data_IF_355857831730
#
_entry.id   IF_355857831730
#
_cell.length_a   1.000
_cell.length_b   1.000
_cell.length_c   1.000
_cell.angle_alpha   90.00
_cell.angle_beta   90.00
_cell.angle_gamma   90.00
#
_symmetry.space_group_name_H-M   'P 1'
#
loop_
_entity.id
_entity.type
_entity.pdbx_description
1 polymer ?
#
# COMPACT_ATOMS: atom_id res chain seq x y z
N UNK A 1 0.34 -14.65 2.81
CA UNK A 1 1.21 -13.78 2.16
C UNK A 1 1.72 -12.77 3.22
N UNK A 2 2.63 -12.85 3.35
CA UNK A 2 3.53 -11.90 4.07
C UNK A 2 3.96 -10.77 2.78
N UNK A 3 3.62 -8.89 3.29
CA UNK A 3 3.43 -8.12 2.99
C UNK A 3 5.21 -7.00 3.58
N UNK A 4 5.15 -6.52 2.26
CA UNK A 4 6.11 -5.47 2.50
C UNK A 4 7.65 -5.70 3.45
N UNK A 5 7.89 -6.84 2.94
CA UNK A 5 9.05 -7.46 3.17
C UNK A 5 10.50 -6.34 3.27
N UNK A 6 10.66 -5.74 2.27
CA UNK A 6 11.30 -4.80 1.96
C UNK A 6 11.32 -3.80 2.83
N UNK A 7 10.52 -3.18 3.25
CA UNK A 7 10.11 -1.93 3.79
C UNK A 7 10.39 -2.34 5.22
N UNK A 8 9.97 -3.52 5.96
CA UNK A 8 10.18 -4.37 6.86
C UNK A 8 11.87 -4.35 7.36
N UNK A 9 12.30 -5.05 6.15
CA UNK A 9 13.87 -5.07 6.54
C UNK A 9 14.61 -3.63 6.84
N UNK A 10 14.30 -2.89 5.75
CA UNK A 10 14.75 -1.32 5.91
C UNK A 10 14.68 -0.70 7.35
N UNK A 11 13.31 -1.21 8.15
CA UNK A 11 12.85 -0.60 9.26
C UNK A 11 14.21 -1.29 10.09
N UNK A 12 14.01 -2.33 10.24
CA UNK A 12 14.64 -2.99 11.11
C UNK A 12 16.61 -2.41 11.04
N UNK A 13 17.38 -2.44 9.76
CA UNK A 13 18.43 -1.84 9.79
C UNK A 13 18.57 -0.49 10.34
N UNK A 14 17.46 0.60 9.85
CA UNK A 14 17.54 1.66 10.31
C UNK A 14 17.66 1.84 11.88
N UNK A 15 16.54 0.82 12.07
CA UNK A 15 16.48 1.53 14.00
C UNK A 15 17.69 0.43 14.71
N UNK A 16 18.63 -0.67 13.88
CA UNK A 16 19.84 -0.90 14.42
C UNK A 16 20.43 -0.25 14.28
N UNK A 17 20.82 1.00 13.28
CA UNK A 17 21.54 1.91 12.96
C UNK A 17 21.79 2.81 14.25
N UNK A 18 20.46 3.45 14.24
CA UNK A 18 20.40 4.17 15.39
C UNK A 18 20.47 4.35 16.95
N UNK A 19 20.57 2.62 17.54
CA UNK A 19 20.51 2.24 18.88
C UNK A 19 22.03 2.14 18.83
N UNK A 20 22.84 1.35 17.52
CA UNK A 20 24.15 1.18 17.82
C UNK A 20 24.99 2.83 17.81
N UNK A 21 24.51 4.13 17.36
CA UNK A 21 25.13 5.26 17.22
C UNK A 21 24.79 6.33 18.41
N UNK A 22 23.42 5.87 18.97
CA UNK A 22 23.13 6.23 19.79
C UNK A 22 22.37 7.79 19.43
N UNK A 23 21.72 7.60 17.86
CA UNK A 23 21.49 9.24 17.19
C UNK A 23 19.86 9.44 16.98
N UNK A 24 19.16 8.28 18.08
CA UNK A 24 18.02 8.81 18.14
C UNK A 24 17.76 9.91 19.11
N UNK A 25 16.38 11.00 18.13
CA UNK A 25 16.16 11.97 17.74
C UNK A 25 17.38 13.00 17.22
N UNK A 26 18.25 12.69 16.62
CA UNK A 26 19.41 13.42 15.62
C UNK A 26 18.57 13.74 14.56
N UNK A 27 19.23 14.82 13.74
CA UNK A 27 18.23 14.50 12.36
C UNK A 27 19.05 13.19 11.26
N UNK A 28 19.50 12.67 11.31
CA UNK A 28 20.01 11.70 11.32
C UNK A 28 18.69 10.24 10.79
N UNK A 29 18.24 10.15 11.98
CA UNK A 29 16.68 10.15 12.56
C UNK A 29 15.60 10.05 10.97
N UNK A 30 15.63 11.30 11.64
CA UNK A 30 14.69 12.50 9.91
C UNK A 30 14.90 11.75 8.85
N UNK A 31 16.79 11.56 8.48
CA UNK A 31 16.58 11.37 7.20
C UNK A 31 16.21 10.14 6.57
N UNK A 32 16.77 8.87 8.02
CA UNK A 32 16.12 7.49 7.75
C UNK A 32 14.54 7.02 7.49
N UNK A 33 14.31 8.13 8.38
CA UNK A 33 12.39 7.97 8.22
C UNK A 33 11.71 8.52 6.96
N UNK A 34 12.24 9.47 6.37
CA UNK A 34 12.33 9.93 5.02
C UNK A 34 11.48 9.14 3.91
N UNK A 35 13.39 8.32 3.81
CA UNK A 35 13.72 6.87 3.22
C UNK A 35 12.62 6.08 3.24
N UNK A 36 12.33 5.62 4.37
CA UNK A 36 11.44 4.82 4.68
C UNK A 36 10.65 4.70 4.35
N UNK A 37 9.54 5.99 4.36
CA UNK A 37 8.03 6.42 3.51
C UNK A 37 8.51 6.31 1.89
N UNK A 38 9.70 6.65 1.38
CA UNK A 38 9.65 6.39 0.07
C UNK A 38 9.61 5.01 -0.26
N UNK A 39 10.77 4.38 0.39
CA UNK A 39 10.85 2.38 0.03
C UNK A 39 9.55 1.87 0.24
N UNK A 40 8.32 2.29 1.32
CA UNK A 40 7.05 2.08 1.71
C UNK A 40 6.09 2.45 0.42
N UNK A 41 5.84 3.50 -0.11
CA UNK A 41 5.22 4.11 -1.07
C UNK A 41 5.62 2.89 -2.40
N UNK A 42 6.74 2.76 -2.48
CA UNK A 42 7.25 2.44 -3.65
C UNK A 42 6.78 1.19 -3.56
N UNK A 43 6.90 0.15 -2.89
CA UNK A 43 6.46 -1.01 -2.50
C UNK A 43 5.06 -1.12 -2.26
N UNK A 44 4.26 -0.58 -1.72
CA UNK A 44 3.05 -0.49 -2.18
C UNK A 44 2.01 -0.62 -3.28
N UNK A 45 2.84 0.08 -4.39
CA UNK A 45 2.55 0.48 -5.18
C UNK A 45 2.46 -0.87 -5.77
N UNK A 46 4.10 -1.60 -5.61
CA UNK A 46 4.17 -3.29 -6.55
C UNK A 46 3.50 -4.03 -6.07
N UNK A 47 2.91 -4.62 -4.38
CA UNK A 47 2.13 -5.19 -3.70
C UNK A 47 0.51 -4.98 -4.68
N UNK A 48 0.20 -3.89 -4.74
CA UNK A 48 -1.04 -3.62 -5.50
C UNK A 48 -0.94 -4.12 -6.69
N UNK A 49 0.03 -3.90 -7.59
CA UNK A 49 -0.11 -4.92 -9.04
C UNK A 49 0.21 -6.04 -8.92
N UNK A 50 0.41 -7.22 -7.67
CA UNK A 50 0.74 -8.26 -7.71
C UNK A 50 -0.64 -8.63 -7.13
N UNK A 51 -1.45 -7.60 -6.67
CA UNK A 51 -2.78 -8.24 -5.81
C UNK A 51 -3.94 -8.45 -7.58
N UNK A 52 -3.54 -7.03 -8.11
CA UNK A 52 -4.08 -7.76 -9.42
C UNK A 52 -3.48 -8.68 -10.50
N UNK A 53 -2.65 -8.71 -10.54
CA UNK A 53 -1.85 -10.28 -11.16
C UNK A 53 -2.54 -11.16 -10.61
N UNK A 54 -3.01 -11.81 -9.24
CA UNK A 54 -3.26 -13.11 -8.85
C UNK A 54 -4.95 -13.07 -9.40
N UNK A 55 -5.96 -11.20 -9.35
CA UNK A 55 -7.07 -11.49 -9.91
C UNK A 55 -7.06 -11.89 -11.59
N UNK A 56 -5.99 -11.32 -12.14
CA UNK A 56 -6.10 -11.43 -13.32
C UNK A 56 -5.87 -12.78 -14.10
N UNK A 57 -4.73 -13.48 -13.15
CA UNK A 57 -4.35 -14.90 -13.44
C UNK A 57 -5.60 -15.99 -13.63
N UNK A 58 -7.16 -15.55 -12.92
CA UNK A 58 -7.91 -16.32 -12.26
C UNK A 58 -8.77 -16.09 -14.04
N UNK A 59 -8.60 -15.12 -14.53
CA UNK A 59 -9.24 -15.19 -16.34
C UNK A 59 -9.05 -16.48 -16.90
N UNK A 60 -7.69 -17.00 -16.64
CA UNK A 60 -7.11 -17.93 -17.48
C UNK A 60 -6.46 -17.53 -19.07
N UNK A 61 -6.66 -16.32 -19.21
CA UNK A 61 -6.01 -15.90 -20.72
C UNK A 61 -4.79 -15.06 -20.59
N UNK A 62 -3.58 -15.09 -20.56
CA UNK A 62 -2.08 -14.23 -20.60
C UNK A 62 -2.28 -13.34 -21.57
N UNK A 63 -3.02 -13.32 -22.57
CA UNK A 63 -3.08 -11.44 -22.80
C UNK A 63 -4.26 -11.04 -21.91
N UNK A 64 -4.85 -11.34 -21.46
CA UNK A 64 -5.95 -10.42 -21.05
C UNK A 64 -5.05 -9.88 -19.64
N UNK A 65 -4.58 -11.16 -19.12
CA UNK A 65 -3.44 -10.81 -17.73
C UNK A 65 -2.79 -9.62 -18.10
N UNK A 66 -1.48 -9.69 -18.98
CA UNK A 66 -0.57 -9.01 -20.02
C UNK A 66 -1.77 -7.45 -19.64
N UNK A 67 -2.58 -7.67 -20.27
CA UNK A 67 -3.29 -6.14 -20.34
C UNK A 67 -3.86 -5.84 -18.86
N UNK A 68 -3.92 -6.40 -18.63
CA UNK A 68 -4.47 -5.53 -17.27
C UNK A 68 -3.44 -5.08 -16.04
N UNK A 69 -2.31 -5.72 -16.39
CA UNK A 69 -1.08 -5.50 -15.85
C UNK A 69 -0.76 -4.26 -15.96
N UNK A 70 -0.75 -4.39 -17.45
CA UNK A 70 -0.13 -3.25 -18.36
C UNK A 70 -0.73 -1.95 -18.16
N UNK A 71 -2.22 -2.00 -18.35
CA UNK A 71 -3.38 -0.90 -17.89
C UNK A 71 -2.92 -0.57 -16.24
N UNK A 72 -2.99 -1.89 -15.36
CA UNK A 72 -2.87 -0.97 -14.21
C UNK A 72 -1.88 -0.23 -13.77
N UNK A 73 -0.79 -0.64 -14.00
CA UNK A 73 0.48 0.15 -14.29
C UNK A 73 0.49 1.65 -14.56
N UNK A 74 -0.25 2.20 -15.68
CA UNK A 74 -0.67 3.40 -15.97
C UNK A 74 -1.91 4.26 -15.17
N UNK A 75 -2.96 3.14 -14.61
CA UNK A 75 -4.06 4.04 -14.17
C UNK A 75 -3.62 4.37 -12.71
N UNK A 76 -2.94 3.45 -11.83
CA UNK A 76 -2.26 3.82 -10.50
C UNK A 76 -1.37 4.55 -10.02
N UNK A 77 -1.51 5.92 -10.10
CA UNK A 77 -0.21 7.14 -10.02
C UNK A 77 -0.05 7.39 -8.51
N UNK A 78 -1.43 6.74 -7.94
CA UNK A 78 -1.15 7.52 -6.50
C UNK A 78 -1.71 5.90 -5.63
N UNK A 79 -0.93 5.72 -4.41
CA UNK A 79 -1.35 4.47 -3.63
C UNK A 79 -1.87 5.13 -2.27
N UNK A 80 -2.19 6.32 -2.30
CA UNK A 80 -3.67 6.58 -0.66
C UNK A 80 -5.18 5.66 -1.44
N UNK A 81 -5.51 6.15 0.16
CA UNK A 81 -6.76 5.07 0.07
C UNK A 81 -8.08 5.47 -1.25
N UNK A 82 -8.08 6.62 -0.83
CA UNK A 82 -8.92 7.25 -1.99
C UNK A 82 -8.89 6.71 -3.67
N UNK A 83 -7.62 7.04 -4.03
CA UNK A 83 -6.91 6.25 -5.30
C UNK A 83 -7.10 5.13 -5.30
N UNK A 84 -6.90 4.04 -4.39
CA UNK A 84 -6.57 2.48 -4.66
C UNK A 84 -8.54 2.31 -4.36
N UNK A 85 -9.25 2.72 -3.86
CA UNK A 85 -10.67 2.33 -3.70
C UNK A 85 -11.07 3.24 -4.78
N UNK A 86 -10.75 3.92 -5.59
CA UNK A 86 -11.10 4.15 -7.43
C UNK A 86 -10.63 3.13 -8.49
N UNK A 87 -9.18 3.08 -8.07
CA UNK A 87 -8.59 1.65 -8.65
C UNK A 87 -9.10 0.52 -8.36
N UNK A 88 -9.51 -0.11 -6.87
CA UNK A 88 -10.09 -1.68 -7.00
C UNK A 88 -12.04 -1.44 -7.60
N UNK A 89 -12.71 -0.66 -7.41
CA UNK A 89 -13.22 0.29 -8.15
C UNK A 89 -13.75 -0.08 -9.71
N UNK A 90 -12.52 -0.12 -10.24
CA UNK A 90 -12.45 -0.92 -11.84
C UNK A 90 -12.61 -2.06 -12.31
N UNK A 91 -12.58 -3.18 -10.86
CA UNK A 91 -13.41 -4.51 -10.70
C UNK A 91 -14.56 -4.69 -10.47
N UNK A 92 -15.54 -3.52 -10.28
CA UNK A 92 -16.63 -3.07 -9.77
C UNK A 92 -17.28 -2.44 -8.29
N UNK A 93 -18.30 -1.99 -8.25
CA UNK A 93 -18.57 -0.79 -7.21
C UNK A 93 -18.71 -1.94 -6.20
N UNK A 94 -19.16 -3.26 -5.53
CA UNK A 94 -18.93 -4.21 -5.11
C UNK A 94 -17.45 -4.32 -4.14
N UNK A 95 -16.79 -4.51 -4.98
CA UNK A 95 -15.29 -5.00 -4.45
C UNK A 95 -14.73 -3.64 -3.94
N UNK A 96 -15.29 -1.97 -4.60
CA UNK A 96 -14.77 -1.16 -3.86
C UNK A 96 -15.68 -0.87 -2.53
N UNK A 97 -16.99 -1.14 -2.08
CA UNK A 97 -17.55 -1.59 -1.08
C UNK A 97 -16.67 -2.47 -0.18
N UNK A 98 -16.62 -3.69 -0.37
CA UNK A 98 -15.52 -4.20 0.01
C UNK A 98 -14.02 -3.83 0.65
N UNK A 99 -13.85 -3.25 -0.38
CA UNK A 99 -11.83 -2.93 0.44
C UNK A 99 -12.09 -1.18 1.45
N UNK A 100 -13.49 -0.45 1.18
CA UNK A 100 -13.61 0.77 2.15
C UNK A 100 -13.90 0.46 3.68
N UNK A 101 -15.36 -0.81 3.33
CA UNK A 101 -15.59 -1.47 4.95
C UNK A 101 -15.03 -1.82 5.41
N UNK A 102 -13.66 -2.45 4.99
CA UNK A 102 -12.72 -3.39 5.57
C UNK A 102 -11.95 -2.59 6.50
N UNK A 103 -11.66 -0.95 6.04
CA UNK A 103 -11.00 -0.24 6.58
C UNK A 103 -11.38 0.98 7.49
N UNK A 104 -10.66 0.72 8.45
CA UNK A 104 -10.81 1.49 10.08
C UNK A 104 -10.67 2.82 9.41
N UNK A 105 -11.24 4.00 10.51
CA UNK A 105 -10.41 5.06 10.32
C UNK A 105 -9.09 5.56 10.56
N UNK A 106 -8.76 4.98 11.45
CA UNK A 106 -7.66 4.93 12.27
C UNK A 106 -6.42 4.62 10.96
N UNK A 107 -6.80 3.39 10.45
CA UNK A 107 -6.11 2.84 9.48
C UNK A 107 -5.85 3.72 8.31
N UNK A 108 -6.68 4.28 8.16
CA UNK A 108 -6.92 5.03 6.73
C UNK A 108 -6.11 6.29 7.06
N UNK A 109 -6.49 6.74 8.74
CA UNK A 109 -5.68 8.17 8.71
C UNK A 109 -4.10 7.96 8.68
N UNK A 110 -3.51 6.83 9.64
CA UNK A 110 -2.10 6.94 9.49
C UNK A 110 -1.29 6.48 8.50
N UNK A 111 -2.46 5.65 7.80
CA UNK A 111 -1.78 5.28 6.36
C UNK A 111 -1.58 6.46 4.89
N UNK A 112 -2.56 7.18 5.05
CA UNK A 112 -2.55 8.39 4.32
C UNK A 112 -1.58 9.46 4.97
N UNK A 113 -1.32 9.47 6.12
CA UNK A 113 -0.46 10.40 6.66
C UNK A 113 0.65 10.13 5.99
N UNK A 114 1.07 8.82 6.08
CA UNK A 114 2.67 8.64 5.41
C UNK A 114 2.40 8.79 3.99
N UNK A 115 1.32 8.92 3.38
CA UNK A 115 1.90 9.01 1.76
C UNK A 115 1.90 10.59 1.76
N UNK A 116 1.49 11.34 2.51
CA UNK A 116 1.11 12.82 2.60
C UNK A 116 2.69 13.37 2.88
N UNK A 117 2.95 12.77 3.58
CA UNK A 117 4.56 12.68 4.27
C UNK A 117 5.38 12.43 3.28
N UNK A 118 5.32 11.75 2.80
CA UNK A 118 5.88 11.07 1.04
C UNK A 118 6.23 12.32 0.38
N UNK A 119 4.70 12.76 0.00
CA UNK A 119 4.79 13.90 -1.15
C UNK A 119 5.87 15.20 -0.65
N UNK A 120 5.87 15.58 0.75
CA UNK A 120 6.26 16.57 1.54
C UNK A 120 7.90 16.25 1.32
N UNK A 121 8.03 15.05 1.56
CA UNK A 121 9.70 14.54 1.28
C UNK A 121 10.08 14.98 -0.62
N UNK A 122 9.08 14.77 -1.31
CA UNK A 122 9.32 15.27 -2.54
C UNK A 122 9.36 16.31 -2.86
N UNK A 123 8.51 17.59 -2.31
CA UNK A 123 8.87 18.61 -2.18
C UNK A 123 9.41 19.42 -1.63
N UNK A 124 10.30 18.73 -1.19
CA UNK A 124 11.48 19.11 0.15
C UNK A 124 11.31 19.85 1.33
N UNK A 125 9.76 19.58 1.82
CA UNK A 125 9.18 20.04 3.01
C UNK A 125 9.49 19.51 4.07
N UNK A 126 10.40 18.11 3.70
CA UNK A 126 10.64 17.49 4.86
C UNK A 126 9.82 16.96 5.19
N UNK A 127 9.48 15.59 6.36
CA UNK A 127 8.37 14.76 7.15
C UNK A 127 8.13 15.16 8.35
N UNK A 128 7.51 15.18 9.49
CA UNK A 128 7.03 14.72 10.93
C UNK A 128 6.60 13.22 10.92
N UNK A 129 7.42 12.65 10.67
CA UNK A 129 7.61 11.32 10.93
C UNK A 129 8.69 10.38 11.60
N UNK A 130 8.95 9.89 12.87
CA UNK A 130 10.40 9.21 13.46
C UNK A 130 10.01 7.50 12.66
N UNK A 131 11.07 7.26 13.48
CA UNK A 131 11.22 5.60 13.33
C UNK A 131 10.17 5.19 13.80
N UNK A 132 9.67 5.21 14.94
CA UNK A 132 8.81 4.68 16.26
C UNK A 132 7.63 4.74 15.23
N UNK A 133 7.08 5.94 14.62
CA UNK A 133 6.03 6.21 14.21
C UNK A 133 5.55 5.08 12.65
N UNK A 134 6.87 4.77 11.72
CA UNK A 134 6.77 3.70 10.86
C UNK A 134 6.63 2.45 11.11
N UNK A 135 6.63 2.14 12.55
CA UNK A 135 6.09 0.88 12.60
C UNK A 135 4.83 0.61 12.71
N UNK A 136 4.14 1.45 13.19
CA UNK A 136 2.53 1.54 13.46
C UNK A 136 2.12 2.04 11.85
N UNK A 137 2.91 2.56 11.13
CA UNK A 137 2.46 2.82 9.54
C UNK A 137 2.57 1.61 8.75
N UNK A 138 3.57 0.75 8.94
CA UNK A 138 3.68 -0.59 8.17
C UNK A 138 2.38 -1.23 8.46
N UNK A 139 1.89 -1.33 9.92
CA UNK A 139 0.74 -2.35 10.17
C UNK A 139 0.05 -1.57 9.72
N UNK A 140 -0.50 -0.12 9.33
CA UNK A 140 -1.74 0.47 8.39
C UNK A 140 -1.62 0.12 7.22
N UNK A 141 -0.26 0.17 6.45
CA UNK A 141 -0.35 -0.45 5.07
C UNK A 141 -0.75 -1.86 4.97
N UNK A 142 -0.33 -2.83 5.78
CA UNK A 142 -1.03 -4.16 5.45
C UNK A 142 -1.90 -4.56 5.79
N UNK A 143 -2.77 -3.56 6.49
CA UNK A 143 -4.25 -3.85 6.78
C UNK A 143 -4.85 -3.33 5.25
N UNK A 144 -4.17 -2.76 4.75
CA UNK A 144 -4.45 -1.47 3.31
C UNK A 144 -4.35 -2.78 2.38
N UNK A 145 -3.13 -3.57 1.96
CA UNK A 145 -2.99 -4.53 1.31
C UNK A 145 -3.90 -5.47 1.04
N UNK A 146 -4.08 -5.89 2.65
CA UNK A 146 -4.89 -7.42 3.35
C UNK A 146 -6.81 -7.10 2.90
N UNK A 147 -6.83 -5.79 2.75
CA UNK A 147 -8.09 -5.30 2.28
C UNK A 147 -8.10 -5.47 0.67
N UNK A 148 -7.51 -5.15 0.14
CA UNK A 148 -7.22 -4.65 -1.85
C UNK A 148 -7.23 -6.13 -2.12
N UNK A 149 -6.33 -7.36 -0.97
CA UNK A 149 -6.52 -8.74 -1.83
C UNK A 149 -7.82 -9.48 -1.55
N UNK A 150 -8.32 -9.09 -0.30
CA UNK A 150 -9.53 -9.70 0.40
C UNK A 150 -10.39 -9.07 -0.37
N UNK A 151 -10.68 -7.75 -1.00
CA UNK A 151 -11.74 -7.22 -2.05
C UNK A 151 -11.56 -8.13 -2.99
N UNK A 152 -10.49 -7.67 -4.02
CA UNK A 152 -10.74 -8.59 -5.05
C UNK A 152 -10.21 -9.86 -5.71
N UNK A 153 -9.91 -10.98 -4.61
CA UNK A 153 -9.77 -12.24 -4.95
C UNK A 153 -10.81 -12.94 -4.30
N UNK A 154 -11.62 -12.82 -3.43
CA UNK A 154 -12.96 -13.39 -2.62
C UNK A 154 -13.73 -13.74 -3.59
N UNK A 155 -14.36 -14.84 -4.24
CA UNK A 155 -15.36 -14.88 -5.33
C UNK A 155 -17.13 -14.84 -5.00
N UNK A 156 -16.96 -14.51 -4.15
CA UNK A 156 -18.39 -13.67 -3.57
C UNK A 156 -18.93 -12.66 -4.49
N UNK A 157 -19.18 -12.37 -6.00
CA UNK A 157 -19.86 -11.67 -6.66
C UNK A 157 -21.00 -12.06 -6.60
N UNK A 158 -21.65 -11.35 -6.08
CA UNK A 158 -23.32 -11.80 -5.91
C UNK A 158 -23.89 -11.07 -7.22
N UNK A 159 -23.01 -10.50 -8.26
CA UNK A 159 -23.49 -10.11 -9.50
C UNK A 159 -23.72 -11.01 -10.40
N UNK A 160 -22.44 -12.19 -10.05
CA UNK A 160 -22.22 -13.17 -11.28
C UNK A 160 -23.67 -14.37 -11.11
N UNK A 161 -24.40 -14.11 -9.83
CA UNK A 161 -25.61 -14.81 -9.84
C UNK A 161 -27.25 -14.82 -10.67
N UNK A 162 -27.35 -13.39 -10.49
CA UNK A 162 -28.30 -12.74 -11.49
C UNK A 162 -28.44 -13.03 -12.26
N UNK A 163 -27.16 -13.65 -13.52
CA UNK A 163 -27.32 -13.58 -14.74
C UNK A 163 -27.57 -15.11 -15.22
N UNK A 164 -27.69 -16.35 -14.28
CA UNK A 164 -27.50 -17.50 -14.61
C UNK A 164 -28.93 -18.19 -14.35
#
# INVERSE_FOLDING_TARGET
MEWLLRTGSVLEECQQHIDNTGSTGAEVEAFLSQYLLVVLCAEMQEEMYRVVELRAKKCGDDEICSFALASSKKILRSVKTGELSGFVGGFGSARKGRFVEALDERTIFQYNSAVDNRHSVAHRNGAQVTLADMAEIIMAAKRVLESALAALIDDDDPGLRENN
#
